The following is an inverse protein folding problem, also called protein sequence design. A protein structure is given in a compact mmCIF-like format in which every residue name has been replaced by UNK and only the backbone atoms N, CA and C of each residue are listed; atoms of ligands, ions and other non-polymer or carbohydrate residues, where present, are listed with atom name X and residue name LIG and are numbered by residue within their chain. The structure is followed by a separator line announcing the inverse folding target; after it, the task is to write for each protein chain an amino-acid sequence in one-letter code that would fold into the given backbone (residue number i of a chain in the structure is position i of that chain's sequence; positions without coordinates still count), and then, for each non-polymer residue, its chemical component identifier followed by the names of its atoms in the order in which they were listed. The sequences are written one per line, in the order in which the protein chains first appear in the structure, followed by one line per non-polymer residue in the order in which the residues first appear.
data_IF_712793423476
#
_entry.id   IF_712793423476
#
_cell.length_a   1.000
_cell.length_b   1.000
_cell.length_c   1.000
_cell.angle_alpha   90.00
_cell.angle_beta   90.00
_cell.angle_gamma   90.00
#
_symmetry.space_group_name_H-M   'P 1'
#
loop_
_entity.id
_entity.type
_entity.pdbx_description
1 polymer ?
#
# COMPACT_ATOMS: atom_id res chain seq x y z
N UNK A 1 6.67 18.47 -5.77
CA UNK A 1 5.93 17.45 -6.94
C UNK A 1 4.52 16.76 -6.22
N UNK A 2 3.90 16.97 -7.35
CA UNK A 2 2.06 15.83 -7.13
C UNK A 2 1.98 14.95 -7.79
N UNK A 3 0.96 14.24 -7.86
CA UNK A 3 0.13 12.71 -8.85
C UNK A 3 -1.03 13.35 -8.52
N UNK A 4 -1.85 14.42 -9.27
CA UNK A 4 -3.18 14.69 -9.06
C UNK A 4 -4.13 13.68 -10.05
N UNK A 5 -5.14 12.95 -9.50
CA UNK A 5 -6.04 12.13 -9.79
C UNK A 5 -8.17 12.51 -8.96
N UNK A 6 -8.57 13.14 -10.91
CA UNK A 6 -9.38 13.52 -10.62
C UNK A 6 -10.61 13.01 -11.25
N UNK A 7 -11.97 12.40 -10.46
CA UNK A 7 -12.83 11.85 -11.04
C UNK A 7 -12.31 10.48 -12.17
N UNK A 8 -11.16 9.93 -11.76
CA UNK A 8 -10.74 8.44 -12.31
C UNK A 8 -11.90 7.57 -12.41
N UNK A 9 -11.86 7.11 -13.72
CA UNK A 9 -13.05 5.98 -13.69
C UNK A 9 -12.83 5.20 -15.30
N UNK A 10 -12.40 3.72 -14.44
CA UNK A 10 -12.64 2.54 -15.28
C UNK A 10 -13.73 1.56 -15.43
N UNK A 11 -14.02 1.37 -16.76
CA UNK A 11 -15.05 0.01 -16.84
C UNK A 11 -14.63 -0.67 -17.65
N UNK A 12 -14.73 -1.53 -17.64
CA UNK A 12 -14.33 -3.01 -17.95
C UNK A 12 -15.70 -3.70 -18.70
N UNK A 13 -15.89 -3.68 -19.97
CA UNK A 13 -17.21 -4.21 -20.72
C UNK A 13 -18.89 -3.74 -19.53
N UNK A 14 -19.20 -4.26 -18.73
CA UNK A 14 -20.26 -4.12 -17.56
C UNK A 14 -19.73 -4.14 -16.35
N UNK A 15 -18.25 -3.96 -15.67
CA UNK A 15 -17.84 -3.98 -14.87
C UNK A 15 -17.14 -2.43 -14.49
N UNK A 16 -17.70 -1.68 -13.84
CA UNK A 16 -16.76 -0.44 -13.26
C UNK A 16 -16.11 -0.83 -12.25
N UNK A 17 -14.65 -0.64 -12.64
CA UNK A 17 -13.75 -1.21 -11.59
C UNK A 17 -13.00 -0.06 -10.80
N UNK A 18 -13.23 1.43 -11.15
CA UNK A 18 -13.12 2.15 -10.28
C UNK A 18 -14.35 3.55 -10.58
N UNK A 19 -14.54 4.40 -10.50
CA UNK A 19 -16.04 5.00 -9.88
C UNK A 19 -15.91 6.26 -9.76
N UNK A 20 -14.71 6.97 -9.95
CA UNK A 20 -14.37 8.33 -9.95
C UNK A 20 -13.57 8.41 -8.68
N UNK A 21 -12.41 7.73 -8.80
CA UNK A 21 -11.27 8.11 -7.71
C UNK A 21 -10.88 9.30 -7.72
N UNK A 22 -10.79 10.15 -6.73
CA UNK A 22 -10.35 11.78 -6.50
C UNK A 22 -9.71 11.86 -5.13
N UNK A 23 -7.55 12.12 -5.57
CA UNK A 23 -6.76 11.77 -4.29
C UNK A 23 -5.27 12.35 -4.84
N UNK A 24 -4.39 12.76 -3.58
CA UNK A 24 -3.19 13.35 -4.39
C UNK A 24 -2.54 12.37 -3.58
N UNK A 25 -1.67 12.17 -4.49
CA UNK A 25 -0.02 11.56 -4.01
C UNK A 25 0.92 12.50 -4.40
N UNK A 26 1.25 13.21 -2.68
CA UNK A 26 2.45 14.00 -2.69
C UNK A 26 3.65 13.71 -2.58
N UNK A 27 4.87 14.41 -3.53
CA UNK A 27 6.56 14.13 -3.48
C UNK A 27 7.20 13.80 -2.28
N UNK A 28 8.22 12.69 -1.97
CA UNK A 28 9.37 12.46 -1.03
C UNK A 28 7.83 11.84 0.56
N UNK A 29 7.01 10.98 -0.21
CA UNK A 29 6.42 10.22 1.19
C UNK A 29 6.11 9.26 0.83
N UNK A 30 5.67 8.47 2.17
CA UNK A 30 5.13 6.72 1.94
C UNK A 30 3.62 6.80 1.97
N UNK A 31 3.17 5.97 0.71
CA UNK A 31 1.60 6.31 0.62
C UNK A 31 0.91 4.61 0.67
N UNK A 32 0.03 4.47 1.84
CA UNK A 32 -0.48 3.50 1.77
C UNK A 32 -1.49 3.60 0.70
N UNK A 33 -2.36 3.05 -0.05
CA UNK A 33 -3.08 2.81 -1.38
C UNK A 33 -3.68 1.53 -0.38
N UNK A 34 -5.09 1.65 0.30
CA UNK A 34 -5.58 0.56 1.11
C UNK A 34 -6.63 -0.04 0.07
N UNK A 35 -7.10 -1.33 0.52
CA UNK A 35 -8.57 -1.57 0.20
C UNK A 35 -8.10 -3.00 0.32
N UNK A 36 -9.58 -3.33 0.52
CA UNK A 36 -10.04 -5.40 -0.06
C UNK A 36 -9.46 -5.52 -1.17
N UNK A 37 -9.58 -6.90 -1.41
CA UNK A 37 -9.04 -7.54 -2.58
C UNK A 37 -10.35 -7.03 -3.51
N UNK A 38 -10.24 -6.77 -5.11
CA UNK A 38 -10.82 -6.07 -5.75
C UNK A 38 -11.68 -4.79 -5.62
N UNK A 39 -10.97 -3.70 -4.86
CA UNK A 39 -11.86 -2.75 -4.52
C UNK A 39 -11.24 -1.85 -5.58
N UNK A 40 -10.12 -2.22 -6.50
CA UNK A 40 -9.62 -0.84 -7.57
C UNK A 40 -8.13 -1.00 -7.59
N UNK A 41 -7.62 -1.06 -6.45
CA UNK A 41 -6.00 -0.34 -6.36
C UNK A 41 -5.12 -0.98 -7.15
N UNK A 42 -4.95 -1.87 -8.39
CA UNK A 42 -3.85 -2.31 -9.04
C UNK A 42 -4.59 -1.82 -10.39
N UNK A 43 -5.82 -1.31 -10.76
CA UNK A 43 -6.37 -0.98 -11.71
C UNK A 43 -6.19 0.60 -11.61
N UNK A 44 -6.23 1.03 -10.55
CA UNK A 44 -5.89 2.42 -10.54
C UNK A 44 -4.01 2.93 -10.81
N UNK A 45 -3.17 1.92 -10.25
CA UNK A 45 -1.88 1.89 -10.15
C UNK A 45 -1.49 1.66 -11.60
N UNK A 46 -2.18 1.04 -12.59
CA UNK A 46 -1.95 0.20 -13.92
C UNK A 46 -2.21 1.43 -15.11
N UNK A 47 -3.53 2.66 -14.58
CA UNK A 47 -3.64 3.69 -15.04
C UNK A 47 -2.52 4.74 -15.09
N UNK A 48 -2.44 5.10 -13.76
CA UNK A 48 -1.09 6.24 -13.46
C UNK A 48 -0.04 5.78 -14.08
N UNK A 49 0.07 4.11 -14.34
CA UNK A 49 1.49 3.63 -14.80
C UNK A 49 1.33 3.91 -16.72
N UNK A 50 0.62 4.09 -16.96
CA UNK A 50 0.10 4.17 -18.19
C UNK A 50 -0.06 2.72 -18.89
N UNK A 51 -0.32 1.44 -17.83
CA UNK A 51 -0.58 0.32 -18.68
C UNK A 51 -2.15 -0.07 -18.96
N UNK A 52 -2.73 0.58 -18.61
CA UNK A 52 -4.14 0.91 -19.10
C UNK A 52 -4.66 2.06 -19.80
N UNK A 53 -5.46 2.03 -20.83
CA UNK A 53 -6.46 3.58 -20.43
C UNK A 53 -7.53 3.14 -19.86
N UNK A 54 -7.42 4.94 -19.34
CA UNK A 54 -8.92 5.27 -18.28
C UNK A 54 -9.45 5.18 -19.19
N UNK A 55 -11.01 4.90 -18.34
CA UNK A 55 -12.08 5.26 -19.22
C UNK A 55 -12.84 6.94 -19.61
N UNK A 56 -12.40 7.85 -18.46
CA UNK A 56 -12.57 9.41 -18.18
C UNK A 56 -11.61 9.53 -16.67
N UNK A 57 -12.13 10.83 -16.51
CA UNK A 57 -10.99 11.59 -15.04
C UNK A 57 -9.95 11.86 -16.01
N UNK A 58 -9.07 12.61 -14.98
CA UNK A 58 -7.51 13.05 -15.06
C UNK A 58 -6.59 12.64 -14.38
N UNK A 59 -5.29 12.31 -14.75
CA UNK A 59 -4.43 12.15 -13.90
C UNK A 59 -3.44 13.58 -14.53
N UNK A 60 -2.35 13.96 -13.38
CA UNK A 60 -1.80 15.02 -13.84
C UNK A 60 -0.36 15.00 -12.83
N UNK A 61 0.99 15.19 -13.44
CA UNK A 61 1.74 15.49 -12.69
C UNK A 61 2.21 17.05 -12.72
N UNK A 62 2.12 17.66 -11.54
CA UNK A 62 2.47 19.06 -11.31
C UNK A 62 1.50 20.21 -12.47
N UNK A 63 0.13 19.22 -12.48
CA UNK A 63 -0.87 20.20 -13.69
C UNK A 63 -0.82 19.98 -14.97
N UNK A 64 -0.15 18.83 -15.16
CA UNK A 64 0.47 18.26 -16.94
C UNK A 64 -0.21 17.19 -16.94
N UNK A 65 -1.02 16.71 -17.85
CA UNK A 65 -1.74 15.65 -17.98
C UNK A 65 -0.28 14.16 -18.16
N UNK A 66 -0.41 13.72 -16.97
CA UNK A 66 0.49 12.52 -17.26
C UNK A 66 0.44 11.71 -18.19
N UNK A 67 -0.47 11.11 -19.29
CA UNK A 67 -0.72 10.28 -19.99
C UNK A 67 -0.07 10.75 -21.55
N UNK A 68 -0.13 12.14 -21.62
CA UNK A 68 0.68 13.15 -22.94
C UNK A 68 1.46 13.46 -22.75
N UNK A 69 2.31 13.56 -21.38
CA UNK A 69 3.41 13.74 -21.22
C UNK A 69 4.41 12.69 -21.43
N UNK A 70 5.63 13.09 -22.53
CA UNK A 70 6.57 11.74 -22.97
C UNK A 70 7.62 11.46 -21.49
N UNK A 71 7.81 12.97 -21.02
CA UNK A 71 8.54 12.77 -20.44
C UNK A 71 9.13 12.10 -18.79
N UNK A 72 6.90 12.21 -18.38
CA UNK A 72 6.60 11.57 -17.57
C UNK A 72 6.73 10.32 -17.23
N UNK A 73 6.65 9.37 -18.31
CA UNK A 73 7.00 8.15 -18.22
C UNK A 73 8.32 7.84 -17.36
N UNK A 74 9.14 8.13 -17.00
CA UNK A 74 10.19 7.94 -16.37
C UNK A 74 10.38 8.35 -14.96
N UNK A 75 9.15 9.22 -14.66
CA UNK A 75 8.83 9.64 -13.67
C UNK A 75 8.05 8.72 -12.32
N UNK A 76 7.73 7.92 -13.18
CA UNK A 76 6.84 6.45 -12.55
C UNK A 76 7.09 5.36 -13.12
N UNK A 77 7.39 4.28 -11.64
CA UNK A 77 7.99 2.58 -11.64
C UNK A 77 6.67 2.13 -10.96
N UNK A 78 5.78 1.38 -11.34
CA UNK A 78 5.12 0.36 -11.23
C UNK A 78 5.64 -1.43 -11.00
N UNK A 79 5.84 -1.27 -9.86
CA UNK A 79 6.04 -2.94 -9.50
C UNK A 79 4.60 -3.91 -9.34
N UNK A 80 4.31 -4.49 -10.58
CA UNK A 80 3.13 -5.07 -10.58
C UNK A 80 3.34 -6.65 -9.97
N UNK A 81 2.05 -6.74 -8.85
CA UNK A 81 1.63 -7.86 -8.69
C UNK A 81 2.16 -9.41 -9.76
N UNK A 82 1.22 -8.98 -10.90
CA UNK A 82 1.59 -9.37 -12.17
C UNK A 82 3.53 -10.05 -12.82
N UNK A 83 3.45 -10.96 -13.03
CA UNK A 83 4.43 -11.92 -13.73
C UNK A 83 4.55 -11.04 -15.07
N UNK A 84 5.31 -10.26 -15.27
CA UNK A 84 5.84 -10.09 -17.13
C UNK A 84 7.07 -9.98 -17.13
N UNK A 85 7.93 -10.30 -16.45
CA UNK A 85 9.21 -10.79 -17.02
C UNK A 85 9.23 -12.00 -17.37
N UNK A 86 9.99 -12.34 -18.80
CA UNK A 86 10.30 -13.32 -19.64
C UNK A 86 10.53 -14.76 -18.47
N UNK A 87 9.98 -15.96 -18.64
CA UNK A 87 10.12 -16.93 -17.55
C UNK A 87 11.55 -17.17 -17.73
N UNK A 88 12.62 -17.31 -19.06
CA UNK A 88 13.35 -18.18 -18.72
C UNK A 88 14.62 -17.20 -18.51
N UNK A 89 14.64 -15.93 -18.51
CA UNK A 89 15.47 -14.85 -17.66
C UNK A 89 15.69 -15.07 -16.64
N UNK A 90 17.02 -15.17 -16.12
CA UNK A 90 17.99 -14.94 -14.69
C UNK A 90 18.03 -13.39 -14.37
N UNK A 91 17.30 -13.35 -13.21
CA UNK A 91 17.90 -12.21 -12.09
C UNK A 91 19.01 -11.42 -12.67
N UNK A 92 20.24 -12.02 -13.06
CA UNK A 92 21.17 -10.96 -13.58
C UNK A 92 20.82 -10.03 -14.97
N UNK A 93 20.02 -11.30 -15.45
CA UNK A 93 19.38 -10.48 -16.70
C UNK A 93 18.99 -9.53 -17.01
N UNK A 94 17.44 -9.52 -15.69
CA UNK A 94 16.74 -8.48 -15.20
C UNK A 94 17.98 -7.42 -14.93
N UNK A 95 18.43 -7.16 -13.81
CA UNK A 95 19.35 -6.80 -13.69
C UNK A 95 20.22 -5.93 -14.85
N UNK A 96 20.42 -6.62 -15.64
CA UNK A 96 21.74 -5.63 -17.10
C UNK A 96 20.07 -4.60 -18.30
N UNK A 97 19.04 -5.61 -18.22
CA UNK A 97 17.64 -5.22 -18.71
C UNK A 97 17.66 -3.32 -17.79
N UNK A 98 17.12 -3.48 -16.76
CA UNK A 98 17.00 -2.52 -15.63
C UNK A 98 18.26 -1.34 -15.90
N UNK A 99 19.35 -1.63 -16.30
CA UNK A 99 20.56 -0.44 -15.91
C UNK A 99 20.72 -0.34 -17.42
N UNK A 100 20.26 -0.69 -18.80
CA UNK A 100 20.16 -0.03 -19.91
C UNK A 100 18.24 0.35 -19.97
N UNK A 101 17.93 0.53 -19.49
CA UNK A 101 16.21 0.98 -19.60
C UNK A 101 16.95 2.17 -18.63
N UNK A 102 16.69 2.01 -17.46
CA UNK A 102 17.10 3.07 -16.27
C UNK A 102 18.68 3.63 -16.14
N UNK A 103 19.33 4.57 -16.96
CA UNK A 103 20.64 4.97 -16.85
C UNK A 103 21.26 4.86 -15.47
N UNK A 104 19.73 5.71 -14.83
CA UNK A 104 20.50 6.00 -13.03
C UNK A 104 20.21 4.76 -12.40
N UNK A 105 19.81 3.67 -12.66
CA UNK A 105 19.97 2.56 -11.61
C UNK A 105 21.26 2.21 -11.25
N UNK A 106 20.73 2.25 -9.73
CA UNK A 106 21.33 2.31 -8.68
C UNK A 106 21.97 0.43 -8.47
N UNK A 107 22.92 0.42 -9.24
CA UNK A 107 23.67 -1.16 -9.49
C UNK A 107 24.11 -1.26 -8.19
N UNK A 108 24.53 -0.57 -6.99
CA UNK A 108 25.52 -1.02 -5.79
C UNK A 108 24.53 -1.22 -5.24
N UNK A 109 23.02 -0.22 -4.82
CA UNK A 109 22.48 -0.68 -4.06
C UNK A 109 21.54 -1.63 -4.42
N UNK A 110 21.09 -2.17 -5.53
CA UNK A 110 20.95 -3.35 -6.25
C UNK A 110 21.44 -4.75 -5.26
N UNK A 111 22.69 -4.31 -5.60
CA UNK A 111 23.20 -5.68 -5.40
C UNK A 111 24.12 -5.73 -3.85
N UNK A 112 23.89 -4.61 -2.95
CA UNK A 112 23.81 -4.57 -1.29
C UNK A 112 22.34 -5.38 -1.25
N UNK A 113 20.79 -4.92 -1.75
CA UNK A 113 19.93 -5.81 -1.74
C UNK A 113 20.11 -7.24 -1.84
N UNK A 114 21.13 -7.66 -2.93
CA UNK A 114 20.65 -8.94 -3.43
C UNK A 114 21.46 -10.00 -2.21
N UNK A 115 22.62 -9.43 -1.77
CA UNK A 115 23.21 -9.69 -0.47
C UNK A 115 22.51 -10.40 0.54
N UNK A 116 21.50 -8.97 1.14
CA UNK A 116 20.62 -9.02 2.35
C UNK A 116 19.56 -9.89 1.95
N UNK A 117 18.97 -10.21 1.02
CA UNK A 117 18.07 -11.04 0.86
C UNK A 117 18.35 -12.53 0.11
N UNK A 118 19.42 -12.71 0.06
CA UNK A 118 20.28 -14.18 -0.28
C UNK A 118 19.71 -14.11 -1.58
N UNK A 119 19.61 -13.80 -2.70
CA UNK A 119 19.16 -13.96 -3.84
C UNK A 119 20.10 -14.36 -4.90
N UNK A 120 19.91 -15.67 -5.15
CA UNK A 120 20.79 -16.54 -6.37
C UNK A 120 20.44 -15.58 -7.94
N UNK A 121 21.42 -14.67 -8.41
CA UNK A 121 21.09 -13.77 -9.36
C UNK A 121 21.36 -14.92 -10.68
N UNK A 122 21.36 -16.45 -10.60
CA UNK A 122 21.31 -16.94 -12.15
C UNK A 122 20.37 -18.08 -11.70
N UNK A 123 19.57 -18.05 -10.95
CA UNK A 123 18.44 -18.68 -10.93
C UNK A 123 17.35 -18.27 -11.86
N UNK A 124 16.87 -18.86 -12.63
CA UNK A 124 15.54 -18.54 -13.56
C UNK A 124 14.39 -18.25 -13.26
N UNK A 125 13.59 -16.95 -13.72
CA UNK A 125 12.31 -16.80 -12.87
C UNK A 125 11.15 -17.53 -12.94
N UNK A 126 11.06 -18.61 -13.95
CA UNK A 126 10.42 -19.78 -14.45
C UNK A 126 10.13 -20.62 -12.88
N UNK A 127 11.53 -20.70 -12.28
CA UNK A 127 12.20 -21.75 -10.88
C UNK A 127 11.83 -21.04 -9.65
N UNK A 128 11.52 -19.27 -9.69
CA UNK A 128 11.17 -18.73 -8.36
C UNK A 128 10.34 -19.25 -7.73
N UNK A 129 10.03 -19.37 -6.44
CA UNK A 129 8.88 -19.42 -5.75
C UNK A 129 8.27 -17.83 -5.99
N UNK A 130 7.04 -17.77 -5.77
CA UNK A 130 6.24 -16.66 -5.60
C UNK A 130 6.85 -15.57 -4.84
N UNK A 131 7.39 -15.82 -3.78
CA UNK A 131 8.22 -15.10 -2.65
C UNK A 131 9.43 -14.74 -3.29
N UNK A 132 9.93 -14.86 -3.70
CA UNK A 132 11.46 -15.13 -4.17
C UNK A 132 11.06 -13.89 -5.33
N UNK A 133 10.45 -14.33 -6.65
CA UNK A 133 9.82 -13.39 -7.70
C UNK A 133 9.32 -11.68 -6.37
N UNK A 134 8.37 -11.89 -5.49
CA UNK A 134 8.37 -10.69 -4.69
C UNK A 134 9.30 -10.10 -4.10
N UNK A 135 10.93 -10.83 -4.05
CA UNK A 135 11.96 -10.21 -3.83
C UNK A 135 12.82 -9.63 -4.76
N UNK A 136 12.85 -10.13 -5.75
CA UNK A 136 12.78 -9.77 -7.00
C UNK A 136 12.83 -8.53 -7.93
N UNK A 137 11.36 -8.42 -7.82
CA UNK A 137 10.62 -7.28 -7.83
C UNK A 137 10.97 -5.92 -7.30
N UNK A 138 11.42 -6.01 -5.50
CA UNK A 138 11.25 -5.54 -4.67
C UNK A 138 12.66 -4.70 -4.92
N UNK A 139 13.84 -5.57 -5.20
CA UNK A 139 15.14 -5.52 -5.50
C UNK A 139 15.26 -4.23 -6.65
N UNK A 140 14.60 -4.46 -7.65
CA UNK A 140 14.32 -4.16 -8.77
C UNK A 140 13.82 -2.40 -8.69
N UNK A 141 11.98 -2.43 -8.19
CA UNK A 141 11.81 -1.14 -7.63
C UNK A 141 13.26 -0.04 -6.70
N UNK A 142 13.42 -0.97 -5.36
CA UNK A 142 14.14 -0.05 -4.62
C UNK A 142 15.47 0.66 -5.19
N UNK A 143 15.69 0.53 -6.02
CA UNK A 143 17.32 0.74 -7.26
C UNK A 143 16.38 1.42 -8.16
N UNK A 144 15.19 1.43 -8.33
CA UNK A 144 14.79 2.11 -9.42
C UNK A 144 15.25 3.62 -9.26
N UNK A 145 15.36 4.60 -10.23
CA UNK A 145 15.69 6.05 -9.94
C UNK A 145 14.37 6.63 -10.15
N UNK A 146 13.25 6.53 -10.72
CA UNK A 146 12.00 7.46 -11.01
C UNK A 146 11.72 7.16 -9.58
N UNK A 147 10.74 8.73 -9.45
CA UNK A 147 10.41 9.73 -8.39
C UNK A 147 9.18 9.22 -7.50
N UNK A 148 8.33 8.37 -8.64
CA UNK A 148 7.17 7.97 -7.85
C UNK A 148 7.50 6.14 -8.05
N UNK A 149 7.59 5.34 -7.22
CA UNK A 149 7.57 3.98 -7.33
C UNK A 149 6.46 3.59 -6.77
N UNK A 150 5.55 3.15 -7.19
CA UNK A 150 4.44 2.06 -7.34
C UNK A 150 4.68 0.70 -6.53
N UNK A 151 4.22 -0.10 -5.56
CA UNK A 151 4.42 -0.99 -5.00
C UNK A 151 2.94 -2.24 -5.02
N UNK A 152 2.59 -2.58 -5.97
CA UNK A 152 1.34 -3.68 -6.16
C UNK A 152 1.46 -4.95 -4.91
N UNK A 153 1.03 -4.83 -3.75
CA UNK A 153 1.39 -6.05 -3.39
C UNK A 153 2.65 -6.72 -3.17
N UNK A 154 3.56 -5.76 -2.40
CA UNK A 154 4.89 -6.48 -2.53
C UNK A 154 5.49 -7.42 -1.86
N UNK A 155 4.79 -7.19 -0.23
CA UNK A 155 5.03 -8.48 0.75
C UNK A 155 4.37 -9.70 0.41
N UNK A 156 3.38 -9.80 -0.29
CA UNK A 156 2.46 -11.10 -1.06
C UNK A 156 3.51 -12.10 -0.81
N UNK A 157 3.33 -13.59 -0.26
CA UNK A 157 4.23 -14.30 -0.32
C UNK A 157 5.32 -14.75 0.47
N UNK A 158 5.91 -13.20 1.02
CA UNK A 158 7.16 -13.06 1.73
C UNK A 158 6.75 -13.43 3.27
N UNK A 159 7.37 -14.43 4.00
CA UNK A 159 7.80 -14.69 5.53
C UNK A 159 7.43 -13.58 6.22
N UNK A 160 7.92 -13.71 7.90
CA UNK A 160 7.82 -12.39 8.72
C UNK A 160 8.82 -11.85 8.55
N UNK A 161 10.19 -12.36 8.24
CA UNK A 161 11.61 -12.12 8.27
C UNK A 161 11.99 -10.94 7.27
N UNK A 162 11.37 -11.74 5.99
CA UNK A 162 11.73 -10.91 4.82
C UNK A 162 10.69 -9.43 4.84
N UNK A 163 9.09 -9.55 5.76
CA UNK A 163 8.21 -8.14 4.91
C UNK A 163 9.00 -7.23 6.39
N UNK A 164 9.83 -7.71 7.22
CA UNK A 164 10.59 -6.91 8.22
C UNK A 164 11.73 -5.50 7.50
N UNK A 165 12.59 -6.93 6.52
CA UNK A 165 13.45 -7.02 6.29
C UNK A 165 13.00 -6.08 4.61
N UNK A 166 12.26 -5.77 3.78
CA UNK A 166 11.62 -4.70 2.85
C UNK A 166 11.28 -3.79 3.53
N UNK A 167 10.26 -3.73 4.56
CA UNK A 167 9.98 -2.56 5.73
C UNK A 167 11.35 -1.60 5.70
N UNK A 168 12.61 -2.05 6.47
CA UNK A 168 13.89 -1.74 6.63
C UNK A 168 14.48 -1.01 5.27
N UNK A 169 14.60 -2.22 4.05
CA UNK A 169 15.20 -1.99 2.94
C UNK A 169 14.14 -0.74 2.38
N UNK A 170 13.36 -0.31 2.59
CA UNK A 170 12.43 0.57 2.07
C UNK A 170 12.64 1.60 2.47
N UNK A 171 12.66 2.16 3.76
CA UNK A 171 12.98 3.46 4.74
C UNK A 171 14.68 3.73 4.26
N UNK A 172 15.23 2.43 4.11
CA UNK A 172 17.22 3.10 4.01
C UNK A 172 16.93 3.69 2.21
N UNK A 173 16.24 3.15 1.27
CA UNK A 173 16.12 3.59 0.11
C UNK A 173 15.39 4.93 0.28
N UNK A 174 15.02 5.19 0.91
CA UNK A 174 14.05 6.09 1.10
C UNK A 174 14.60 7.43 1.36
N UNK A 175 15.32 7.46 2.80
CA UNK A 175 16.70 8.05 3.06
C UNK A 175 18.01 8.36 2.58
N UNK A 176 17.97 7.11 1.78
CA UNK A 176 18.90 7.88 0.89
C UNK A 176 19.01 8.80 -1.02
N UNK A 177 17.29 8.10 -1.09
CA UNK A 177 16.96 9.47 -1.99
C UNK A 177 15.47 9.78 -1.53
N UNK A 178 15.14 10.85 -1.04
CA UNK A 178 13.91 10.80 -0.74
C UNK A 178 12.95 10.96 -2.36
N UNK A 179 12.07 10.34 -2.34
CA UNK A 179 10.74 10.58 -3.43
C UNK A 179 9.63 9.22 -2.62
N UNK A 180 8.42 9.39 -3.88
CA UNK A 180 7.42 8.90 -3.21
C UNK A 180 7.38 7.15 -3.57
N UNK A 181 7.02 6.79 -2.30
CA UNK A 181 6.56 5.21 -2.44
C UNK A 181 5.18 5.30 -1.71
N UNK A 182 3.86 4.54 -3.16
CA UNK A 182 3.24 4.19 -3.02
C UNK A 182 3.24 2.81 -2.50
N UNK A 183 2.26 2.24 -1.62
CA UNK A 183 2.24 0.70 -1.33
C UNK A 183 0.76 0.03 -1.63
N UNK A 184 0.65 -0.17 -2.50
CA UNK A 184 -0.97 -0.99 -2.57
C UNK A 184 -0.91 -2.55 -1.82
N UNK A 185 -1.73 -2.56 -1.12
CA UNK A 185 -2.04 -3.82 -0.30
C UNK A 185 -3.30 -3.95 0.18
N UNK A 186 -3.82 -5.48 0.88
CA UNK A 186 -4.86 -5.75 2.10
C UNK A 186 -3.74 -6.11 2.87
N UNK A 187 -2.91 -6.00 2.90
CA UNK A 187 -1.96 -6.64 4.63
C UNK A 187 -1.37 -5.49 5.19
N UNK A 188 -2.08 -4.63 5.65
CA UNK A 188 -2.32 -3.27 6.55
C UNK A 188 -1.15 -3.33 7.52
N UNK A 189 -1.47 -4.53 8.55
CA UNK A 189 -0.33 -4.57 9.83
C UNK A 189 1.62 -4.40 9.23
N UNK A 190 1.27 -5.08 8.09
CA UNK A 190 2.75 -5.35 7.52
C UNK A 190 3.40 -4.31 6.94
N UNK A 191 2.98 -3.27 7.00
CA UNK A 191 3.49 -1.94 6.04
C UNK A 191 2.83 -0.90 7.01
N UNK A 192 2.09 -0.84 7.87
CA UNK A 192 1.44 -0.21 8.56
C UNK A 192 2.55 1.07 9.42
N UNK A 193 3.85 0.64 9.91
CA UNK A 193 4.84 1.30 10.27
C UNK A 193 5.09 2.00 9.69
N UNK A 194 5.57 2.13 8.11
CA UNK A 194 6.01 2.65 7.52
C UNK A 194 5.27 3.75 6.71
N UNK A 195 4.14 3.83 6.83
CA UNK A 195 3.58 4.75 6.07
C UNK A 195 2.72 6.16 6.95
N UNK A 196 2.93 7.17 6.46
CA UNK A 196 2.91 8.49 6.64
C UNK A 196 1.50 9.06 5.88
N UNK A 197 0.79 8.72 4.95
CA UNK A 197 -0.56 8.89 4.48
C UNK A 197 -1.12 7.06 4.52
N UNK A 198 -2.76 7.68 4.24
CA UNK A 198 -3.43 6.19 3.46
C UNK A 198 -4.52 7.25 2.56
N UNK A 199 -4.69 6.06 1.53
CA UNK A 199 -5.31 6.37 0.41
C UNK A 199 -6.63 5.27 0.97
N UNK A 200 -7.71 5.46 1.26
CA UNK A 200 -8.96 4.24 1.06
C UNK A 200 -9.63 3.75 0.13
N UNK A 201 -9.41 2.58 -0.67
CA UNK A 201 -10.07 2.51 -1.82
C UNK A 201 -11.27 1.38 -1.31
N UNK A 202 -12.77 1.49 -1.38
CA UNK A 202 -13.61 0.91 -1.15
C UNK A 202 -14.93 0.52 -2.49
N UNK A 203 -15.04 -0.90 -3.00
CA UNK A 203 -15.68 -0.78 -3.97
C UNK A 203 -15.51 -0.06 -5.71
N UNK A 204 -14.57 0.65 -5.72
CA UNK A 204 -13.74 1.76 -7.02
C UNK A 204 -13.92 3.23 -7.03
N UNK A 205 -14.42 3.23 -5.02
CA UNK A 205 -14.00 5.00 -4.78
C UNK A 205 -13.56 5.04 -3.82
N UNK A 206 -12.48 6.35 -3.77
CA UNK A 206 -11.55 6.75 -2.39
C UNK A 206 -12.64 6.96 -1.70
N UNK A 207 -12.34 6.85 -0.20
CA UNK A 207 -13.39 7.04 0.77
C UNK A 207 -13.03 7.74 1.79
N UNK A 208 -11.19 7.77 2.09
CA UNK A 208 -10.22 8.33 3.21
C UNK A 208 -9.14 8.73 2.45
N UNK A 209 -8.68 9.57 2.53
CA UNK A 209 -7.56 10.45 2.40
C UNK A 209 -6.87 11.23 3.80
N UNK A 210 -5.89 10.33 4.73
CA UNK A 210 -5.73 10.76 5.85
C UNK A 210 -3.88 10.53 6.23
N UNK A 211 -3.78 11.11 6.88
CA UNK A 211 -2.48 10.91 7.61
C UNK A 211 -2.48 9.94 8.90
N UNK A 212 -1.43 9.03 8.69
CA UNK A 212 -1.35 7.70 9.86
C UNK A 212 -1.56 7.99 11.11
N UNK A 213 -1.19 9.24 11.67
CA UNK A 213 -0.65 9.99 12.60
C UNK A 213 -2.18 10.31 13.19
N UNK A 214 -2.82 11.22 11.67
CA UNK A 214 -4.59 11.54 12.71
C UNK A 214 -5.08 10.13 12.98
N UNK A 215 -5.05 9.36 12.27
CA UNK A 215 -6.04 7.69 12.25
C UNK A 215 -5.49 7.20 13.41
N UNK A 216 -3.75 7.13 14.11
CA UNK A 216 -4.27 6.93 15.73
C UNK A 216 -4.67 7.59 16.98
N UNK A 217 -4.61 8.95 16.33
CA UNK A 217 -5.15 10.00 17.61
C UNK A 217 -6.27 9.95 17.54
N UNK A 218 -7.30 9.41 16.80
CA UNK A 218 -8.34 9.48 16.54
C UNK A 218 -9.47 8.87 17.64
N UNK A 219 -8.58 7.81 18.03
CA UNK A 219 -9.65 6.57 19.33
C UNK A 219 -8.51 5.51 20.01
N UNK A 220 -9.12 4.79 20.25
CA UNK A 220 -8.91 3.83 20.75
C UNK A 220 -9.70 2.48 20.88
N UNK A 221 -9.28 0.80 21.41
CA UNK A 221 -9.92 0.02 21.61
C UNK A 221 -10.11 -0.12 23.23
N UNK A 222 -11.20 -0.50 22.97
CA UNK A 222 -11.49 -1.19 24.73
C UNK A 222 -12.21 -2.27 24.69
N UNK A 223 -11.57 -3.51 25.61
CA UNK A 223 -11.62 -4.93 25.73
C UNK A 223 -11.83 -5.19 27.31
N UNK A 224 -13.06 -6.40 27.36
CA UNK A 224 -12.99 -7.03 28.44
C UNK A 224 -14.13 -7.30 28.71
N UNK A 225 -14.90 -7.98 29.49
CA UNK A 225 -16.31 -8.41 29.64
C UNK A 225 -17.31 -7.77 29.22
N UNK A 226 -18.29 -8.44 28.62
CA UNK A 226 -19.58 -7.98 27.45
C UNK A 226 -20.33 -6.73 28.06
N UNK A 227 -20.75 -6.98 29.17
CA UNK A 227 -21.72 -6.17 30.27
C UNK A 227 -20.97 -5.13 29.88
N UNK A 228 -19.81 -5.15 30.93
CA UNK A 228 -18.92 -3.80 31.14
C UNK A 228 -18.49 -2.59 30.08
N UNK A 229 -18.08 -3.93 28.66
CA UNK A 229 -17.85 -2.77 27.68
C UNK A 229 -18.98 -2.37 27.19
N UNK A 230 -20.00 -2.97 27.30
CA UNK A 230 -21.33 -2.56 26.44
C UNK A 230 -21.92 -1.23 27.68
N UNK A 231 -21.58 -0.81 28.70
CA UNK A 231 -21.79 -0.06 30.04
C UNK A 231 -21.09 1.10 29.15
N UNK A 232 -19.39 0.91 29.44
CA UNK A 232 -18.63 2.17 29.06
C UNK A 232 -18.94 2.25 27.83
N UNK A 233 -19.07 1.92 26.57
CA UNK A 233 -19.47 2.42 25.24
C UNK A 233 -21.10 3.16 25.04
N UNK A 234 -21.82 2.76 25.64
CA UNK A 234 -22.83 2.98 25.48
C UNK A 234 -23.68 4.98 25.50
N UNK A 235 -23.04 5.71 25.59
CA UNK A 235 -22.35 6.91 25.04
C UNK A 235 -21.60 7.19 24.43
N UNK A 236 -20.44 6.86 23.50
CA UNK A 236 -19.34 6.86 23.01
C UNK A 236 -19.72 6.33 21.59
N UNK A 237 -18.84 7.22 20.33
CA UNK A 237 -18.92 6.66 18.91
C UNK A 237 -18.11 5.36 18.96
N UNK A 238 -19.04 4.12 18.59
CA UNK A 238 -17.90 3.42 18.30
C UNK A 238 -18.67 2.90 16.86
N UNK A 239 -17.04 2.69 16.77
CA UNK A 239 -16.82 2.52 14.67
C UNK A 239 -17.08 0.66 14.73
N UNK A 240 -16.52 -0.14 15.52
CA UNK A 240 -17.08 -1.60 15.69
C UNK A 240 -17.00 -2.02 16.87
N UNK A 241 -17.80 -2.97 16.95
CA UNK A 241 -17.47 -4.15 17.95
C UNK A 241 -17.72 -5.12 17.78
N UNK A 242 -16.69 -6.17 18.23
CA UNK A 242 -16.85 -7.92 18.15
C UNK A 242 -16.58 -8.63 19.03
N UNK A 243 -17.56 -9.73 19.22
CA UNK A 243 -18.05 -10.43 20.53
C UNK A 243 -17.82 -12.02 20.41
N UNK A 244 -16.91 -12.56 20.97
CA UNK A 244 -16.77 -13.71 21.10
C UNK A 244 -17.31 -14.13 23.08
N UNK A 245 -18.48 -14.85 22.63
CA UNK A 245 -18.52 -15.43 23.87
C UNK A 245 -19.09 -14.05 25.26
N UNK A 246 -18.47 -14.32 26.16
CA UNK A 246 -18.81 -13.12 27.26
C UNK A 246 -17.46 -12.23 26.96
N UNK A 247 -17.02 -11.91 25.94
CA UNK A 247 -15.92 -10.96 25.73
C UNK A 247 -15.86 -10.03 24.49
N UNK A 248 -15.77 -8.75 24.83
CA UNK A 248 -15.76 -8.19 23.93
C UNK A 248 -15.04 -7.39 23.36
N UNK A 249 -14.68 -6.60 22.31
CA UNK A 249 -13.80 -5.90 21.53
C UNK A 249 -14.44 -4.88 20.81
N UNK A 250 -14.40 -3.14 21.39
CA UNK A 250 -14.73 -2.17 20.58
C UNK A 250 -13.99 -1.36 20.05
N UNK A 251 -13.76 -0.91 19.28
CA UNK A 251 -13.32 0.28 18.39
C UNK A 251 -13.90 1.50 18.58
N UNK A 252 -13.13 2.69 19.46
CA UNK A 252 -14.26 3.80 19.89
C UNK A 252 -13.25 5.17 19.31
N UNK A 253 -14.34 6.33 18.76
CA UNK A 253 -13.08 7.01 18.27
C UNK A 253 -13.77 8.34 19.31
N UNK A 254 -12.55 8.80 20.42
CA UNK A 254 -12.53 9.93 20.63
C UNK A 254 -11.40 9.55 22.15
N UNK A 255 -11.61 10.63 22.84
CA UNK A 255 -10.07 10.10 24.12
C UNK A 255 -10.61 9.19 24.75
N UNK A 256 -9.82 8.22 25.75
CA UNK A 256 -10.07 7.54 26.75
C UNK A 256 -11.08 8.13 27.57
N UNK A 257 -11.88 8.06 28.01
CA UNK A 257 -12.75 8.43 29.41
C UNK A 257 -11.93 7.49 31.02
N UNK A 258 -12.49 7.88 32.01
CA UNK A 258 -12.15 7.16 32.59
C UNK A 258 -11.96 5.82 33.25
N UNK A 259 -10.34 5.23 33.61
CA UNK A 259 -10.32 4.12 33.66
C UNK A 259 -11.18 3.03 34.76
N UNK A 260 -11.90 1.74 33.73
CA UNK A 260 -12.70 1.40 35.07
C UNK A 260 -11.93 -0.40 35.12
N UNK A 261 -12.16 -0.67 36.50
CA UNK A 261 -11.37 -2.32 36.86
C UNK A 261 -12.36 -3.24 35.69
N UNK A 262 -11.53 -4.23 35.30
CA UNK A 262 -12.00 -4.83 34.23
C UNK A 262 -12.14 -4.37 32.65
N UNK A 263 -11.69 -3.38 32.87
CA UNK A 263 -11.37 -3.08 30.88
C UNK A 263 -10.12 -2.95 30.60
N UNK A 264 -10.05 -3.52 29.53
CA UNK A 264 -8.22 -2.98 28.85
C UNK A 264 -8.42 -1.79 27.61
N UNK A 265 -7.34 -1.12 27.50
CA UNK A 265 -7.18 -0.05 26.60
C UNK A 265 -5.95 -0.37 26.14
N UNK A 266 -6.18 -0.35 24.40
CA UNK A 266 -5.10 -0.27 23.90
C UNK A 266 -5.39 1.02 22.70
N UNK A 267 -4.16 1.60 22.04
CA UNK A 267 -4.42 2.29 21.08
C UNK A 267 -5.23 1.83 19.92
N UNK A 268 -5.26 3.05 19.20
CA UNK A 268 -6.08 2.44 17.63
C UNK A 268 -4.84 1.82 16.93
N UNK A 269 -5.28 1.05 15.94
CA UNK A 269 -3.86 0.47 15.60
C UNK A 269 -4.39 1.27 13.56
N UNK A 270 -3.51 1.38 12.58
CA UNK A 270 -4.28 1.44 11.33
C UNK A 270 -5.17 0.01 10.93
N UNK A 271 -4.67 -0.82 10.97
CA UNK A 271 -5.55 -1.99 10.39
C UNK A 271 -6.93 -2.21 11.73
N UNK A 272 -7.06 -1.55 12.52
CA UNK A 272 -8.46 -1.87 12.96
C UNK A 272 -9.53 -0.81 12.62
N UNK A 273 -8.66 0.67 12.59
CA UNK A 273 -9.77 1.97 11.99
C UNK A 273 -10.13 1.08 10.23
N UNK A 274 -8.96 0.43 9.84
CA UNK A 274 -9.17 0.50 8.36
C UNK A 274 -10.64 -0.96 8.00
N UNK A 275 -10.29 -1.68 9.29
CA UNK A 275 -11.06 -3.01 9.26
C UNK A 275 -12.70 -2.33 9.29
N UNK A 276 -12.79 -1.24 10.56
CA UNK A 276 -14.18 -0.88 10.89
C UNK A 276 -14.75 0.24 9.51
N UNK A 277 -13.79 0.51 9.34
CA UNK A 277 -14.27 1.88 7.99
C UNK A 277 -15.00 0.59 6.47
N UNK A 278 -14.17 -0.54 6.44
CA UNK A 278 -14.65 -1.14 5.47
C UNK A 278 -15.44 -2.39 5.49
N UNK A 279 -15.43 -2.16 6.77
CA UNK A 279 -16.77 -3.87 7.13
C UNK A 279 -18.01 -3.50 6.16
N UNK A 280 -18.32 -4.36 5.20
CA UNK A 280 -19.73 -4.13 4.77
C UNK A 280 -21.07 -4.63 6.27
N UNK A 281 -21.77 -3.67 6.16
CA UNK A 281 -22.94 -3.47 7.13
C UNK A 281 -23.40 -5.00 7.09
N UNK A 282 -23.54 -6.05 6.71
CA UNK A 282 -24.17 -7.26 6.67
C UNK A 282 -23.15 -8.85 6.75
N UNK A 283 -21.94 -8.10 6.98
CA UNK A 283 -20.76 -9.65 7.62
C UNK A 283 -20.86 -9.24 8.83
#
# INVERSE_FOLDING_TARGET
MSIEVKDLKKKYFKKEAVKGATFTIESESIIGLLGRNGAGKSTVLNMIARRIEKTSGDITLDGVDLHKNPNAMHEVYLSSSDNWFPQEYKFKDLLAIYKVTYPEFDMKFAQDLIKVFDVNVKQKYSKASTGYKSIMKIILALANPSEYIFLDEPVLGLDANHRQLFNKKLLEAYARRPRTFVIATHLIEEVASILEKVIVIKDGVVTEEVLVEDVLRKGYVVSGASTLVQEYVADKKVLETDQIGNFTRSVVIGAIGEAQPGLEFSPLTLQDYFISITRKENE
#
